data_IF_232078076650
#
_entry.id   IF_232078076650
#
_cell.length_a   1.000
_cell.length_b   1.000
_cell.length_c   1.000
_cell.angle_alpha   90.00
_cell.angle_beta   90.00
_cell.angle_gamma   90.00
#
_symmetry.space_group_name_H-M   'P 1'
#
loop_
_entity.id
_entity.type
_entity.pdbx_description
1 polymer ?
#
# COMPACT_ATOMS: atom_id res chain seq x y z
N UNK A 1 -9.69 41.71 -33.50
CA UNK A 1 -9.16 40.23 -32.57
C UNK A 1 -10.29 39.67 -32.66
N UNK A 2 -9.47 38.04 -33.67
CA UNK A 2 -10.60 37.40 -33.81
C UNK A 2 -11.18 36.11 -32.33
N UNK A 3 -12.19 36.26 -32.36
CA UNK A 3 -12.86 35.34 -31.54
C UNK A 3 -12.70 33.54 -31.26
N UNK A 4 -11.90 33.43 -32.31
CA UNK A 4 -11.99 31.77 -33.06
C UNK A 4 -10.69 31.80 -32.64
N UNK A 5 -9.51 32.05 -32.09
CA UNK A 5 -8.27 31.59 -31.78
C UNK A 5 -8.36 31.84 -30.62
N UNK A 6 -9.08 32.25 -29.62
CA UNK A 6 -9.03 31.83 -28.12
C UNK A 6 -9.66 30.81 -27.97
N UNK A 7 -10.56 30.31 -28.43
CA UNK A 7 -11.52 28.86 -28.29
C UNK A 7 -10.62 27.50 -29.01
N UNK A 8 -9.29 28.03 -29.79
CA UNK A 8 -8.82 26.92 -29.90
C UNK A 8 -7.32 26.19 -28.83
N UNK A 9 -7.40 27.35 -28.16
CA UNK A 9 -5.93 27.23 -27.18
C UNK A 9 -6.79 26.72 -25.67
N UNK A 10 -7.60 26.64 -25.39
CA UNK A 10 -8.56 26.16 -24.41
C UNK A 10 -8.82 24.88 -24.43
N UNK A 11 -9.31 24.32 -25.80
CA UNK A 11 -9.59 23.10 -26.06
C UNK A 11 -8.22 21.82 -25.97
N UNK A 12 -6.99 22.51 -26.32
CA UNK A 12 -5.66 21.91 -26.32
C UNK A 12 -5.17 21.57 -24.88
N UNK A 13 -5.36 22.32 -23.68
CA UNK A 13 -5.05 22.24 -22.35
C UNK A 13 -5.64 21.29 -22.03
N UNK A 14 -7.30 20.61 -22.14
CA UNK A 14 -7.86 19.48 -21.60
C UNK A 14 -7.40 18.17 -22.17
N UNK A 15 -6.83 18.10 -23.17
CA UNK A 15 -6.66 16.95 -23.61
C UNK A 15 -4.73 16.43 -23.17
N UNK A 16 -4.54 17.37 -22.35
CA UNK A 16 -3.21 17.14 -21.89
C UNK A 16 -2.98 16.87 -19.89
N UNK A 17 -4.48 16.82 -19.78
CA UNK A 17 -4.84 16.28 -18.16
C UNK A 17 -4.50 15.03 -17.47
N UNK A 18 -4.82 13.92 -18.90
CA UNK A 18 -4.69 13.05 -18.19
C UNK A 18 -3.08 11.97 -18.32
N UNK A 19 -2.42 12.80 -18.79
CA UNK A 19 -0.84 11.87 -18.81
C UNK A 19 0.08 12.48 -17.58
N UNK A 20 -0.85 13.55 -17.20
CA UNK A 20 0.33 13.99 -16.21
C UNK A 20 -0.14 12.70 -14.29
N UNK A 21 -1.56 12.16 -14.33
CA UNK A 21 -1.64 11.11 -13.87
C UNK A 21 -0.82 9.80 -14.15
N UNK A 22 -1.01 10.02 -15.32
CA UNK A 22 -0.33 8.28 -15.79
C UNK A 22 1.04 8.36 -15.52
N UNK A 23 2.06 9.89 -14.97
CA UNK A 23 3.66 9.76 -14.76
C UNK A 23 3.66 9.24 -13.29
N UNK A 24 3.07 9.51 -12.70
CA UNK A 24 3.24 9.15 -11.30
C UNK A 24 3.63 7.56 -10.83
N UNK A 25 2.90 6.81 -11.54
CA UNK A 25 2.74 5.60 -11.47
C UNK A 25 3.68 4.46 -11.92
N UNK A 26 4.70 5.18 -12.44
CA UNK A 26 6.15 4.28 -13.29
C UNK A 26 7.46 4.52 -12.66
N UNK A 27 7.56 5.13 -11.67
CA UNK A 27 8.26 5.63 -10.88
C UNK A 27 7.93 4.37 -9.16
N UNK A 28 8.91 3.65 -8.83
CA UNK A 28 9.05 2.93 -7.37
C UNK A 28 9.79 4.14 -6.51
N UNK A 29 9.03 4.75 -5.41
CA UNK A 29 9.71 5.76 -4.48
C UNK A 29 9.92 4.85 -2.90
N UNK A 30 10.93 4.72 -2.37
CA UNK A 30 10.98 4.65 -1.03
C UNK A 30 9.97 5.35 -0.18
N UNK A 31 9.01 5.17 0.95
CA UNK A 31 8.53 5.80 1.77
C UNK A 31 9.41 6.26 2.78
N UNK A 32 9.00 7.51 2.92
CA UNK A 32 9.50 8.81 3.99
C UNK A 32 9.20 7.68 5.58
N UNK A 33 10.12 7.63 5.99
CA UNK A 33 10.09 6.37 7.36
C UNK A 33 10.09 7.49 8.50
N UNK A 34 10.46 8.85 7.99
CA UNK A 34 10.70 9.44 9.31
C UNK A 34 9.06 10.01 9.54
N UNK A 35 8.27 10.72 8.42
CA UNK A 35 6.95 11.03 8.65
C UNK A 35 5.98 10.39 9.67
N UNK A 36 5.49 11.01 10.18
CA UNK A 36 4.23 10.04 11.36
C UNK A 36 3.24 10.30 10.88
N UNK A 37 2.36 8.81 10.96
CA UNK A 37 1.12 8.99 10.31
C UNK A 37 0.01 8.45 11.51
N UNK A 38 0.05 7.73 12.43
CA UNK A 38 -0.05 7.38 13.52
C UNK A 38 0.61 7.24 14.96
N UNK A 39 0.88 7.32 15.72
CA UNK A 39 1.54 6.71 17.08
C UNK A 39 1.96 5.31 16.99
N UNK A 40 3.08 4.97 16.56
CA UNK A 40 2.91 3.80 16.50
C UNK A 40 3.34 2.80 18.21
N UNK A 41 3.61 3.67 18.84
CA UNK A 41 3.44 3.07 20.27
C UNK A 41 2.30 2.63 21.17
N UNK A 42 1.26 3.53 20.14
CA UNK A 42 0.07 3.39 21.05
C UNK A 42 -0.69 2.17 20.20
N UNK A 43 -0.25 1.75 19.26
CA UNK A 43 -0.86 0.47 18.86
C UNK A 43 -0.97 -0.97 19.24
N UNK A 44 -2.13 -1.35 19.41
CA UNK A 44 -2.43 -2.60 20.58
C UNK A 44 -2.78 -3.60 19.92
N UNK A 45 -2.56 -4.53 19.58
CA UNK A 45 -3.33 -6.04 19.14
C UNK A 45 -3.61 -6.43 20.24
N UNK A 46 -3.45 -6.69 21.29
CA UNK A 46 -4.08 -6.89 22.36
C UNK A 46 -3.05 -8.56 22.57
N UNK A 47 -3.43 -8.92 23.71
CA UNK A 47 -2.04 -10.26 24.44
C UNK A 47 -2.14 -11.21 23.17
N UNK A 48 -2.96 -11.40 22.62
CA UNK A 48 -2.78 -12.81 20.98
C UNK A 48 -2.65 -12.30 20.20
N UNK A 49 -2.66 -10.76 19.39
CA UNK A 49 -2.59 -9.99 18.42
C UNK A 49 -1.50 -10.46 17.88
N UNK A 50 -0.19 -11.02 18.08
CA UNK A 50 1.21 -11.06 17.98
C UNK A 50 1.09 -11.90 16.16
N UNK A 51 0.07 -12.50 16.49
CA UNK A 51 0.28 -13.20 14.75
C UNK A 51 -0.27 -12.67 13.92
N UNK A 52 -1.42 -11.72 14.25
CA UNK A 52 -2.22 -10.99 13.33
C UNK A 52 -1.33 -9.89 12.67
N UNK A 53 -0.58 -9.58 14.05
CA UNK A 53 0.46 -7.93 13.76
C UNK A 53 1.61 -8.87 12.70
N UNK A 54 2.34 -9.83 12.91
CA UNK A 54 2.90 -10.46 12.13
C UNK A 54 2.54 -10.65 10.70
N UNK A 55 1.14 -11.28 10.82
CA UNK A 55 0.88 -11.52 9.42
C UNK A 55 0.21 -10.06 8.30
N UNK A 56 -0.48 -9.40 9.41
CA UNK A 56 -0.88 -8.05 8.41
C UNK A 56 0.67 -7.37 7.59
N UNK A 57 2.01 -7.07 8.65
CA UNK A 57 2.72 -6.88 7.85
C UNK A 57 3.83 -7.95 7.02
N UNK A 58 3.55 -9.00 7.41
CA UNK A 58 4.03 -10.12 6.24
C UNK A 58 3.32 -9.18 5.01
N UNK A 59 1.77 -9.32 5.07
CA UNK A 59 0.84 -8.71 3.42
C UNK A 59 0.95 -7.72 2.91
N UNK A 60 1.17 -6.91 3.90
CA UNK A 60 1.92 -5.23 3.21
C UNK A 60 3.27 -5.72 2.12
N UNK A 61 4.14 -6.09 3.66
CA UNK A 61 5.52 -6.17 2.69
C UNK A 61 5.08 -7.43 1.20
N UNK A 62 4.79 -8.41 1.60
CA UNK A 62 4.72 -8.49 0.08
C UNK A 62 3.77 -8.02 -1.26
N UNK A 63 2.71 -7.30 -0.77
CA UNK A 63 2.50 -6.59 -1.53
C UNK A 63 3.26 -5.16 -2.59
N UNK A 64 3.99 -4.82 -1.36
CA UNK A 64 5.71 -3.78 -1.72
C UNK A 64 6.13 -4.74 -2.63
N UNK A 65 6.92 -6.01 -2.46
CA UNK A 65 7.72 -6.91 -3.64
C UNK A 65 6.38 -7.47 -4.19
N UNK A 66 5.50 -7.17 -4.44
CA UNK A 66 4.66 -7.84 -5.65
C UNK A 66 5.10 -7.45 -7.32
N UNK A 67 6.29 -7.54 -7.35
CA UNK A 67 6.51 -7.64 -8.78
C UNK A 67 6.37 -9.00 -9.10
N UNK A 68 5.12 -9.14 -10.14
CA UNK A 68 4.63 -10.27 -11.16
C UNK A 68 5.51 -9.90 -12.40
N UNK A 69 6.88 -10.32 -12.77
CA UNK A 69 7.19 -9.86 -14.30
C UNK A 69 6.31 -10.87 -15.26
N UNK A 70 5.46 -11.24 -15.14
CA UNK A 70 5.02 -12.10 -16.05
C UNK A 70 3.16 -11.83 -15.81
N UNK A 71 2.72 -10.85 -15.22
CA UNK A 71 1.51 -10.09 -15.08
C UNK A 71 0.43 -11.26 -14.86
N UNK A 72 0.81 -12.43 -14.72
CA UNK A 72 -0.43 -13.50 -14.31
C UNK A 72 -1.40 -12.77 -13.22
N UNK A 73 -1.23 -12.73 -12.40
CA UNK A 73 -2.10 -11.46 -11.35
C UNK A 73 -2.12 -10.21 -11.55
N UNK A 74 -1.64 -9.33 -12.27
CA UNK A 74 -1.82 -7.88 -12.12
C UNK A 74 -1.08 -6.92 -11.82
N UNK A 75 -0.13 -6.03 -12.56
CA UNK A 75 0.88 -5.69 -11.65
C UNK A 75 0.60 -4.51 -10.30
N UNK A 76 0.78 -4.63 -9.26
CA UNK A 76 0.69 -3.89 -8.58
C UNK A 76 0.71 -2.15 -8.41
N UNK A 77 0.33 -1.09 -8.21
CA UNK A 77 0.59 0.13 -8.66
C UNK A 77 2.01 0.81 -8.07
N UNK A 78 3.05 1.66 -8.11
CA UNK A 78 4.57 1.94 -7.62
C UNK A 78 3.88 2.23 -6.21
N UNK A 79 2.85 3.29 -6.17
CA UNK A 79 2.45 4.16 -5.45
C UNK A 79 1.59 3.55 -4.12
N UNK A 80 0.86 2.49 -4.24
CA UNK A 80 0.13 1.54 -3.61
C UNK A 80 1.48 0.57 -3.10
N UNK A 81 2.43 -0.20 -3.42
CA UNK A 81 3.67 -0.46 -3.36
C UNK A 81 4.40 0.00 -1.97
N UNK A 82 4.61 1.56 -2.23
CA UNK A 82 5.84 2.07 -1.45
C UNK A 82 4.20 2.54 -0.06
N UNK A 83 3.15 2.56 -0.68
CA UNK A 83 2.25 3.15 1.13
C UNK A 83 2.03 1.63 1.63
N UNK A 84 2.15 0.40 1.19
CA UNK A 84 1.64 -0.49 2.04
C UNK A 84 3.38 -0.90 2.58
N UNK A 85 4.83 -0.95 2.09
CA UNK A 85 5.81 -0.65 2.91
C UNK A 85 5.91 0.15 3.98
N UNK A 86 5.46 1.12 3.49
CA UNK A 86 5.62 2.58 4.78
C UNK A 86 4.96 2.17 5.99
N UNK A 87 3.27 1.35 5.63
CA UNK A 87 2.19 1.49 6.86
C UNK A 87 3.40 0.24 7.65
N UNK A 88 3.81 -1.52 6.93
CA UNK A 88 4.07 -2.13 7.32
C UNK A 88 5.18 -1.70 8.53
N UNK A 89 6.32 -1.11 7.60
CA UNK A 89 7.47 -0.89 8.66
C UNK A 89 7.21 0.52 9.71
N UNK A 90 5.98 0.95 9.55
CA UNK A 90 5.69 1.57 10.95
C UNK A 90 5.11 0.68 11.98
N UNK A 91 4.33 -0.12 11.44
CA UNK A 91 3.61 -1.54 12.36
C UNK A 91 4.64 -2.02 13.12
N UNK A 92 5.57 -2.48 12.37
CA UNK A 92 6.78 -3.27 12.96
C UNK A 92 8.25 -2.95 12.15
N UNK A 93 8.87 -2.45 12.18
CA UNK A 93 10.35 -1.73 11.55
C UNK A 93 11.04 -3.34 11.49
N UNK A 94 10.99 -3.80 13.13
CA UNK A 94 11.80 -5.25 13.18
C UNK A 94 11.47 -6.41 12.33
N UNK A 95 10.08 -6.05 11.87
CA UNK A 95 10.10 -7.50 11.30
C UNK A 95 11.08 -7.72 10.08
N UNK A 96 11.29 -9.20 9.51
CA UNK A 96 12.40 -9.63 8.94
C UNK A 96 11.54 -9.59 7.24
N UNK A 97 10.02 -9.52 7.58
CA UNK A 97 9.21 -9.15 6.18
C UNK A 97 9.47 -7.85 5.83
N UNK A 98 9.34 -7.00 6.09
CA UNK A 98 9.95 -5.61 6.33
C UNK A 98 10.93 -5.15 5.69
N UNK A 99 12.58 -5.71 6.78
CA UNK A 99 13.95 -4.95 6.17
C UNK A 99 13.87 -5.73 5.18
N UNK A 100 13.90 -7.18 4.71
CA UNK A 100 13.84 -7.91 3.26
C UNK A 100 13.39 -6.90 2.41
N UNK A 101 11.99 -6.75 2.48
CA UNK A 101 11.35 -6.21 1.08
C UNK A 101 12.02 -4.84 1.19
N UNK A 102 12.26 -3.97 2.15
CA UNK A 102 13.27 -2.82 2.29
C UNK A 102 13.91 -2.87 1.80
N UNK A 103 15.26 -3.69 2.19
CA UNK A 103 16.67 -3.49 1.62
C UNK A 103 16.52 -3.83 -0.39
N UNK A 104 15.80 -5.07 -0.91
CA UNK A 104 15.50 -5.32 -1.77
C UNK A 104 15.11 -4.01 -2.77
N UNK A 105 14.19 -3.57 -1.96
CA UNK A 105 13.81 -2.32 -3.38
C UNK A 105 14.52 -0.89 -3.04
N UNK A 106 15.79 -0.46 -1.78
CA UNK A 106 16.67 0.20 -1.61
C UNK A 106 17.33 -0.02 -3.30
N UNK A 107 17.96 -1.42 -3.20
CA UNK A 107 18.93 -1.72 -4.27
C UNK A 107 18.70 -1.45 -5.70
N UNK A 108 17.59 -2.37 -5.61
CA UNK A 108 17.08 -2.48 -7.24
C UNK A 108 16.07 -1.57 -7.87
N UNK A 109 15.11 -0.76 -6.79
CA UNK A 109 13.13 -0.50 -6.55
C UNK A 109 12.52 -1.77 -7.41
N UNK A 110 13.26 -2.46 -7.30
CA UNK A 110 12.73 -4.15 -7.83
C UNK A 110 12.60 -5.04 -6.51
N UNK A 111 11.70 -5.43 -6.06
CA UNK A 111 11.73 -6.69 -5.11
C UNK A 111 10.91 -7.84 -5.46
N UNK A 112 11.28 -8.88 -6.16
CA UNK A 112 10.58 -10.19 -7.10
C UNK A 112 10.22 -10.67 -5.79
N UNK A 113 9.04 -11.12 -5.69
CA UNK A 113 7.90 -11.52 -4.99
C UNK A 113 8.11 -12.68 -4.85
N UNK A 114 8.47 -14.08 -3.56
CA UNK A 114 8.59 -15.07 -3.60
C UNK A 114 7.16 -15.59 -4.43
N UNK A 115 7.22 -16.53 -5.65
CA UNK A 115 6.01 -16.58 -6.28
C UNK A 115 5.29 -17.93 -5.62
N UNK A 116 3.69 -17.80 -5.58
CA UNK A 116 2.97 -18.49 -4.40
C UNK A 116 2.16 -18.47 -3.29
N UNK A 117 1.89 -16.72 -3.31
CA UNK A 117 0.71 -16.52 -2.46
C UNK A 117 -0.57 -15.81 -3.41
N UNK A 118 -1.55 -16.10 -3.02
CA UNK A 118 -3.13 -15.40 -3.86
C UNK A 118 -3.28 -13.95 -3.76
N UNK A 119 -3.55 -13.39 -3.80
CA UNK A 119 -3.91 -11.95 -3.43
C UNK A 119 -5.10 -12.02 -2.46
N UNK A 120 -6.08 -13.20 -2.56
CA UNK A 120 -7.07 -13.40 -1.60
C UNK A 120 -6.56 -13.61 -0.19
N UNK A 121 -5.12 -14.69 0.17
CA UNK A 121 -4.72 -14.88 0.83
C UNK A 121 -4.08 -13.80 1.73
N UNK A 122 -3.71 -12.74 1.06
CA UNK A 122 -2.61 -11.39 1.42
C UNK A 122 -3.98 -10.41 1.91
N UNK A 123 -5.18 -10.50 1.19
CA UNK A 123 -6.92 -9.88 1.84
C UNK A 123 -6.90 -10.25 2.78
N UNK A 124 -6.81 -11.31 3.28
CA UNK A 124 -7.38 -12.23 4.14
C UNK A 124 -6.50 -12.21 5.95
N UNK A 125 -5.17 -12.09 5.56
CA UNK A 125 -4.39 -11.67 6.55
C UNK A 125 -4.29 -9.92 6.66
N UNK A 126 -4.51 -9.24 5.70
CA UNK A 126 -4.94 -7.88 6.41
C UNK A 126 -5.99 -7.39 7.01
N UNK A 127 -6.97 -8.17 6.49
CA UNK A 127 -8.50 -7.90 7.19
C UNK A 127 -8.47 -8.81 8.52
N UNK A 128 -7.64 -9.72 8.94
CA UNK A 128 -7.37 -10.28 10.27
C UNK A 128 -7.12 -9.22 11.07
N UNK A 129 -5.43 -8.41 10.40
CA UNK A 129 -4.76 -7.71 11.12
C UNK A 129 -5.74 -6.04 11.72
N UNK A 130 -6.66 -5.65 10.15
CA UNK A 130 -7.46 -4.73 10.80
C UNK A 130 -8.91 -5.11 11.84
N UNK A 131 -9.24 -5.79 11.98
CA UNK A 131 -10.31 -6.59 12.79
C UNK A 131 -9.68 -6.45 14.00
N UNK A 132 -8.09 -7.05 14.10
CA UNK A 132 -7.78 -7.41 15.72
C UNK A 132 -7.41 -5.11 16.04
N UNK A 133 -7.00 -4.67 15.28
CA UNK A 133 -6.81 -2.99 15.67
C UNK A 133 -7.99 -2.37 15.97
N UNK A 134 -8.99 -3.10 15.45
CA UNK A 134 -10.30 -2.39 15.50
C UNK A 134 -11.20 -3.15 16.96
N UNK A 135 -10.83 -3.63 17.68
CA UNK A 135 -11.22 -4.81 18.76
C UNK A 135 -11.55 -3.64 19.79
N UNK A 136 -10.52 -2.72 19.83
CA UNK A 136 -10.46 -1.91 21.18
C UNK A 136 -11.45 -0.64 20.25
N UNK A 137 -12.44 0.09 20.29
CA UNK A 137 -13.16 1.32 20.03
C UNK A 137 -12.60 2.79 20.20
N UNK A 138 -11.71 2.73 21.54
CA UNK A 138 -11.23 3.66 22.51
C UNK A 138 -9.60 4.10 21.71
N UNK A 139 -9.28 2.95 21.39
CA UNK A 139 -7.72 3.75 20.38
C UNK A 139 -7.89 3.93 19.33
N UNK A 140 -8.05 5.57 19.02
CA UNK A 140 -7.67 6.20 17.80
C UNK A 140 -6.93 5.82 17.03
N UNK A 141 -5.15 5.45 16.88
CA UNK A 141 -4.13 5.52 16.50
C UNK A 141 -4.51 3.73 15.68
N UNK A 142 -4.95 2.76 16.63
CA UNK A 142 -5.29 1.52 16.19
C UNK A 142 -6.51 1.98 14.79
N UNK A 143 -7.33 2.86 14.89
CA UNK A 143 -8.21 3.41 13.72
C UNK A 143 -7.80 4.09 12.63
N UNK A 144 -6.71 4.79 12.70
CA UNK A 144 -5.74 5.14 11.73
C UNK A 144 -4.69 4.28 11.12
N UNK A 145 -4.31 3.42 11.86
CA UNK A 145 -3.90 2.42 10.97
C UNK A 145 -4.63 1.50 10.33
N UNK A 146 -5.48 1.33 11.02
CA UNK A 146 -6.84 -0.18 10.48
C UNK A 146 -7.13 1.20 9.35
N UNK A 147 -7.48 2.02 9.06
CA UNK A 147 -7.61 2.99 7.76
C UNK A 147 -6.87 3.14 6.74
N UNK A 148 -5.60 3.05 6.80
CA UNK A 148 -4.56 2.81 6.08
C UNK A 148 -4.30 1.52 5.63
N UNK A 149 -4.77 0.79 5.78
CA UNK A 149 -4.66 -0.99 5.75
C UNK A 149 -5.35 -1.44 4.99
N UNK A 150 -7.03 -0.38 5.18
CA UNK A 150 -8.28 -0.75 4.64
C UNK A 150 -8.68 0.07 3.14
N UNK A 151 -7.48 1.19 3.10
CA UNK A 151 -7.08 2.37 1.63
C UNK A 151 -6.60 1.23 0.77
N UNK A 152 -5.21 0.59 1.51
CA UNK A 152 -4.51 -0.83 0.95
C UNK A 152 -5.24 -1.42 0.12
N UNK A 153 -6.08 -2.55 1.30
CA UNK A 153 -7.24 -3.25 0.48
C UNK A 153 -7.88 -2.91 -0.76
N UNK A 154 -8.36 -2.07 -0.69
CA UNK A 154 -9.34 -1.50 -1.40
C UNK A 154 -8.45 -1.27 -2.74
N UNK A 155 -7.46 -0.97 -2.60
CA UNK A 155 -6.60 -0.28 -3.89
C UNK A 155 -5.84 -1.83 -4.58
N UNK A 156 -5.81 -2.33 -3.91
CA UNK A 156 -5.14 -3.88 -3.88
C UNK A 156 -5.64 -4.92 -4.97
N UNK A 157 -7.23 -5.18 -4.50
CA UNK A 157 -8.20 -5.94 -5.27
C UNK A 157 -9.42 -5.20 -5.25
N UNK A 158 -9.80 -4.43 -6.02
CA UNK A 158 -11.06 -3.61 -6.08
C UNK A 158 -11.95 -4.41 -6.47
N UNK A 159 -13.26 -4.26 -5.68
CA UNK A 159 -14.40 -5.11 -5.86
C UNK A 159 -14.52 -6.66 -5.37
N UNK A 160 -13.32 -6.67 -4.97
CA UNK A 160 -13.34 -7.91 -4.02
C UNK A 160 -14.61 -8.48 -2.87
N UNK A 161 -15.31 -9.46 -2.93
CA UNK A 161 -15.96 -9.59 -1.77
C UNK A 161 -15.15 -10.55 -1.05
N UNK A 162 -15.57 -10.24 0.31
CA UNK A 162 -15.37 -11.10 1.28
C UNK A 162 -16.02 -12.35 1.59
N UNK A 163 -16.40 -13.29 0.80
CA UNK A 163 -17.28 -14.49 1.21
C UNK A 163 -16.92 -14.90 2.59
#
# INVERSE_FOLDING_TARGET
MNPQLFHALTLCALLFAPSLRAQEDTLFYLPDMEAELFDTDKLDFGRRGTFDKSGLVAALARIASDFDPEEKNGKVPNLLRSNALGIAGRINPEAKSFKTTYEQLEQDAEAYGSSGTSKDRLLGNIYRGIRTLLKDKGNEDNKICAAYCVDVAIRFLPGHKYS
#
